data_IF_210994561745
#
_entry.id   IF_210994561745
#
_cell.length_a   1.000
_cell.length_b   1.000
_cell.length_c   1.000
_cell.angle_alpha   90.00
_cell.angle_beta   90.00
_cell.angle_gamma   90.00
#
_symmetry.space_group_name_H-M   'P 1'
#
loop_
_entity.id
_entity.type
_entity.pdbx_description
1 polymer ?
#
# COMPACT_ATOMS: atom_id res chain seq x y z
N UNK A 1 -6.73 16.64 16.38
CA UNK A 1 -6.85 16.64 14.86
C UNK A 1 -5.88 15.28 13.93
N UNK A 2 -4.44 15.64 14.11
CA UNK A 2 -3.51 15.11 13.18
C UNK A 2 -3.36 13.22 13.44
N UNK A 3 -4.14 12.18 14.43
CA UNK A 3 -4.13 10.94 14.16
C UNK A 3 -5.70 11.06 12.95
N UNK A 4 -7.01 11.74 13.52
CA UNK A 4 -8.00 11.67 12.72
C UNK A 4 -7.74 11.77 11.02
N UNK A 5 -6.95 12.38 10.85
CA UNK A 5 -6.23 12.49 9.05
C UNK A 5 -5.36 11.24 8.97
N UNK A 6 -4.38 10.62 9.40
CA UNK A 6 -3.86 9.26 9.24
C UNK A 6 -4.75 8.40 9.35
N UNK A 7 -5.87 8.15 10.12
CA UNK A 7 -7.04 7.00 10.45
C UNK A 7 -8.02 7.65 8.68
N UNK A 8 -8.40 8.67 8.67
CA UNK A 8 -9.36 9.07 7.66
C UNK A 8 -8.75 9.07 5.97
N UNK A 9 -7.23 9.38 5.53
CA UNK A 9 -6.77 9.69 4.45
C UNK A 9 -5.38 8.66 4.29
N UNK A 10 -4.88 8.74 4.85
CA UNK A 10 -3.78 8.22 4.77
C UNK A 10 -3.39 6.91 4.87
N UNK A 11 -4.41 5.85 5.68
CA UNK A 11 -4.52 4.89 6.33
C UNK A 11 -5.25 3.69 4.96
N UNK A 12 -6.38 4.24 4.73
CA UNK A 12 -6.98 3.97 3.09
C UNK A 12 -6.19 4.30 2.26
N UNK A 13 -5.79 4.73 1.85
CA UNK A 13 -4.52 4.63 0.64
C UNK A 13 -3.81 3.86 1.09
N UNK A 14 -3.34 3.76 2.07
CA UNK A 14 -1.84 3.23 2.07
C UNK A 14 -2.42 1.53 2.05
N UNK A 15 -3.39 1.08 1.97
CA UNK A 15 -4.67 -0.17 2.39
C UNK A 15 -5.30 -0.55 0.85
N UNK A 16 -5.34 0.47 0.34
CA UNK A 16 -6.26 0.12 -0.95
C UNK A 16 -5.29 -1.02 -2.22
N UNK A 17 -3.95 -0.66 -2.48
CA UNK A 17 -2.87 -1.79 -3.12
C UNK A 17 -3.16 -2.67 -1.81
N UNK A 18 -3.30 -2.42 -1.01
CA UNK A 18 -2.82 -4.11 0.20
C UNK A 18 -3.89 -4.99 -0.05
N UNK A 19 -5.13 -4.85 -0.23
CA UNK A 19 -6.28 -5.23 -0.02
C UNK A 19 -6.04 -6.53 -1.30
N UNK A 20 -6.01 -6.19 -2.30
CA UNK A 20 -5.65 -6.67 -3.65
C UNK A 20 -5.04 -7.77 -3.97
N UNK A 21 -3.77 -7.83 -3.52
CA UNK A 21 -2.46 -8.40 -3.88
C UNK A 21 -2.18 -9.67 -2.41
N UNK A 22 -1.47 -10.85 -2.94
CA UNK A 22 -0.73 -11.63 -1.91
C UNK A 22 0.13 -11.24 -1.24
N UNK A 23 0.22 -10.04 0.06
CA UNK A 23 1.22 -9.76 0.68
C UNK A 23 2.00 -10.71 1.15
N UNK A 24 3.35 -10.86 1.04
CA UNK A 24 4.45 -11.63 2.24
C UNK A 24 4.52 -10.81 3.58
N UNK A 25 4.79 -11.86 4.16
CA UNK A 25 5.08 -10.69 5.78
C UNK A 25 6.27 -9.38 5.58
N UNK A 26 7.07 -9.69 4.91
CA UNK A 26 8.20 -8.53 4.37
C UNK A 26 7.21 -7.01 4.22
N UNK A 27 6.13 -6.94 3.35
CA UNK A 27 5.07 -6.01 2.98
C UNK A 27 4.35 -5.56 4.38
N UNK A 28 3.95 -6.47 5.05
CA UNK A 28 3.24 -6.40 6.69
C UNK A 28 4.02 -5.64 6.97
N UNK A 29 5.72 -6.14 7.36
CA UNK A 29 6.52 -5.57 7.78
C UNK A 29 6.89 -3.86 7.42
N UNK A 30 6.98 -3.80 6.58
CA UNK A 30 6.82 -2.42 6.06
C UNK A 30 5.75 -1.39 5.85
N UNK A 31 4.99 -1.98 6.16
CA UNK A 31 3.25 -1.03 6.64
C UNK A 31 3.59 -1.11 8.02
N UNK A 32 3.67 -1.82 8.35
CA UNK A 32 4.05 -1.36 9.59
C UNK A 32 5.04 -0.57 10.37
N UNK A 33 6.44 -0.36 10.07
CA UNK A 33 7.25 0.32 9.67
C UNK A 33 6.98 1.87 8.93
N UNK A 34 6.24 1.95 8.25
CA UNK A 34 5.38 3.17 7.38
C UNK A 34 4.45 3.55 8.53
N UNK A 35 3.51 2.92 8.97
CA UNK A 35 2.19 4.00 9.77
C UNK A 35 3.46 4.20 11.15
N UNK A 36 4.12 3.21 11.80
CA UNK A 36 4.63 3.79 12.97
C UNK A 36 5.67 5.03 12.61
N UNK A 37 6.72 5.19 11.54
CA UNK A 37 6.95 6.76 11.48
C UNK A 37 6.30 7.27 11.23
N UNK A 38 5.25 7.36 10.83
CA UNK A 38 4.04 8.54 10.40
C UNK A 38 3.35 8.21 11.48
N UNK A 39 3.02 7.82 12.41
CA UNK A 39 2.55 8.28 14.06
C UNK A 39 2.86 9.11 15.05
N UNK A 40 5.02 8.31 14.98
CA UNK A 40 5.76 8.87 15.65
C UNK A 40 6.09 10.94 15.49
N UNK A 41 6.25 10.61 13.75
CA UNK A 41 6.00 12.31 13.13
C UNK A 41 5.11 12.79 13.85
N UNK A 42 4.12 12.33 13.68
CA UNK A 42 2.81 13.14 13.89
C UNK A 42 2.29 13.70 15.18
N UNK A 43 3.11 12.70 16.37
CA UNK A 43 3.25 12.95 17.63
C UNK A 43 4.37 13.33 17.88
N UNK A 44 5.16 14.18 17.10
CA UNK A 44 6.33 14.53 17.61
C UNK A 44 7.41 13.95 18.48
N UNK A 45 7.16 12.40 18.50
CA UNK A 45 7.78 11.33 18.97
C UNK A 45 9.30 11.01 18.46
N UNK A 46 10.50 11.13 19.06
CA UNK A 46 11.58 10.28 18.33
C UNK A 46 11.67 8.87 18.88
N UNK A 47 12.75 8.51 18.09
CA UNK A 47 13.41 7.04 18.62
C UNK A 47 14.32 7.29 20.43
N UNK A 48 14.71 8.51 20.60
CA UNK A 48 15.43 8.70 21.54
C UNK A 48 14.29 8.55 22.74
N UNK A 49 12.94 8.51 22.42
CA UNK A 49 12.45 8.83 23.59
C UNK A 49 11.78 7.73 24.65
N UNK A 50 12.27 6.60 23.53
CA UNK A 50 11.99 5.19 23.51
C UNK A 50 10.86 4.79 24.73
N UNK A 51 9.88 5.66 23.66
CA UNK A 51 8.47 4.91 24.04
C UNK A 51 8.04 3.53 23.16
N UNK A 52 7.42 2.91 23.69
CA UNK A 52 6.74 1.66 22.89
C UNK A 52 5.97 2.48 21.52
N UNK A 53 5.62 1.17 20.45
CA UNK A 53 5.02 1.22 19.39
C UNK A 53 3.78 0.66 19.86
N UNK A 54 2.89 0.18 20.89
CA UNK A 54 1.71 0.12 21.30
C UNK A 54 1.38 1.29 22.43
N UNK A 55 1.83 2.10 23.31
CA UNK A 55 2.06 3.31 23.56
C UNK A 55 1.31 4.31 22.99
N UNK A 56 2.10 4.64 21.52
CA UNK A 56 2.07 5.40 20.80
C UNK A 56 0.77 5.46 19.91
N UNK A 57 0.65 3.93 19.35
CA UNK A 57 -1.01 3.94 19.05
C UNK A 57 -2.12 3.91 19.70
N UNK A 58 -1.96 3.68 21.06
CA UNK A 58 -2.99 3.75 22.60
C UNK A 58 -3.22 5.38 22.43
N UNK A 59 -2.63 6.17 22.63
CA UNK A 59 -2.08 8.03 22.22
C UNK A 59 -2.95 8.01 21.05
N UNK A 60 -3.01 7.56 19.99
CA UNK A 60 -3.62 7.79 18.49
C UNK A 60 -4.67 7.27 18.82
N UNK A 61 -5.25 6.61 19.37
CA UNK A 61 -6.14 5.87 19.16
C UNK A 61 -6.50 4.62 18.06
N UNK A 62 -5.51 4.41 17.59
CA UNK A 62 -5.16 3.20 16.42
C UNK A 62 -4.89 1.88 16.53
N UNK A 63 -5.90 1.01 15.94
CA UNK A 63 -5.09 -0.22 16.04
C UNK A 63 -4.34 -0.88 15.31
N UNK A 64 -3.62 -1.93 15.54
CA UNK A 64 -2.31 -2.21 14.16
C UNK A 64 -3.05 -2.24 12.68
N UNK A 65 -1.94 -1.90 12.00
CA UNK A 65 -1.95 -1.99 10.51
C UNK A 65 -2.53 -3.41 9.93
N UNK A 66 -2.05 -4.38 10.70
CA UNK A 66 -1.84 -5.61 10.21
C UNK A 66 -3.83 -6.15 10.70
N UNK A 67 -4.23 -6.11 11.61
CA UNK A 67 -5.66 -5.80 11.82
C UNK A 67 -6.71 -5.28 10.97
N UNK A 68 -6.25 -4.22 10.21
CA UNK A 68 -7.16 -3.36 9.56
C UNK A 68 -6.58 -4.02 8.04
N UNK A 69 -5.66 -4.07 7.64
CA UNK A 69 -5.58 -5.08 6.35
C UNK A 69 -6.40 -6.34 6.61
N UNK A 70 -5.68 -7.39 7.82
CA UNK A 70 -6.96 -8.50 7.96
C UNK A 70 -9.04 -7.93 7.58
N UNK A 71 -9.21 -7.12 8.29
CA UNK A 71 -10.30 -6.22 8.44
C UNK A 71 -10.58 -5.69 6.86
N UNK A 72 -10.05 -5.50 5.97
CA UNK A 72 -10.23 -5.09 4.67
C UNK A 72 -9.96 -5.83 3.28
N UNK A 73 -8.90 -7.43 4.05
CA UNK A 73 -9.21 -8.24 3.01
C UNK A 73 -11.07 -9.38 3.32
N UNK A 74 -11.31 -9.27 4.62
CA UNK A 74 -12.31 -9.85 4.74
C UNK A 74 -13.51 -9.16 4.37
N UNK A 75 -13.68 -7.87 3.95
CA UNK A 75 -14.72 -6.73 3.50
C UNK A 75 -14.55 -7.20 2.09
N UNK A 76 -13.19 -7.04 1.48
CA UNK A 76 -13.38 -7.54 0.15
C UNK A 76 -13.75 -8.52 -0.02
N UNK A 77 -12.88 -9.76 0.39
CA UNK A 77 -14.07 -11.54 0.03
C UNK A 77 -15.31 -11.48 0.23
N UNK A 78 -15.86 -10.75 1.42
CA UNK A 78 -17.38 -10.38 1.32
C UNK A 78 -17.86 -9.69 0.20
N UNK A 79 -17.41 -8.65 -0.15
CA UNK A 79 -17.84 -8.04 -1.67
C UNK A 79 -17.85 -9.25 -3.47
N UNK A 80 -16.75 -9.69 -3.31
CA UNK A 80 -16.46 -10.45 -4.11
C UNK A 80 -17.55 -11.97 -4.28
N UNK A 81 -17.87 -12.20 -3.00
CA UNK A 81 -18.84 -13.06 -2.51
C UNK A 81 -20.44 -12.60 -2.62
N UNK A 82 -20.81 -11.42 -2.52
CA UNK A 82 -21.82 -10.64 -2.58
C UNK A 82 -22.41 -10.21 -4.02
N UNK A 83 -21.16 -10.19 -5.09
CA UNK A 83 -21.04 -9.83 -6.65
C UNK A 83 -22.32 -11.23 -7.09
N UNK A 84 -22.56 -11.13 -7.89
CA UNK A 84 -23.67 -11.65 -8.61
C UNK A 84 -22.72 -12.18 -9.70
N UNK A 85 -22.70 -13.51 -10.37
CA UNK A 85 -22.40 -14.27 -11.07
C UNK A 85 -22.24 -13.83 -12.40
N UNK A 86 -23.46 -13.03 -12.97
CA UNK A 86 -24.41 -12.62 -14.02
C UNK A 86 -23.88 -11.03 -14.27
N UNK A 87 -22.91 -10.31 -12.89
CA UNK A 87 -23.12 -9.16 -13.11
C UNK A 87 -22.13 -8.98 -14.30
N UNK A 88 -22.15 -8.19 -15.69
CA UNK A 88 -21.32 -8.12 -16.03
C UNK A 88 -19.71 -7.78 -15.63
N UNK A 89 -18.88 -8.55 -15.93
CA UNK A 89 -17.54 -8.08 -16.02
C UNK A 89 -16.84 -7.74 -17.14
N UNK A 90 -16.99 -6.05 -17.30
CA UNK A 90 -16.57 -5.77 -18.57
C UNK A 90 -15.02 -6.43 -18.95
N UNK A 91 -14.91 -6.83 -19.85
CA UNK A 91 -13.82 -7.80 -20.32
C UNK A 91 -12.43 -6.46 -20.39
N UNK A 92 -11.63 -7.10 -19.36
CA UNK A 92 -10.44 -5.59 -19.27
C UNK A 92 -10.25 -5.38 -20.45
N UNK A 93 -10.17 -3.95 -20.63
CA UNK A 93 -9.87 -2.99 -21.57
C UNK A 93 -7.84 -3.87 -21.52
N UNK A 94 -7.53 -3.90 -22.49
CA UNK A 94 -6.03 -4.96 -22.42
C UNK A 94 -5.16 -4.05 -21.66
N UNK A 95 -4.80 -4.49 -20.77
CA UNK A 95 -3.70 -3.75 -19.81
C UNK A 95 -2.71 -4.26 -20.10
N UNK A 96 -2.27 -3.88 -21.24
CA UNK A 96 -0.43 -3.91 -21.97
C UNK A 96 0.19 -3.12 -20.56
N UNK A 97 1.31 -4.01 -20.01
CA UNK A 97 2.30 -3.55 -18.60
C UNK A 97 2.90 -2.13 -19.50
N UNK A 98 2.89 -1.20 -17.84
CA UNK A 98 3.15 0.12 -18.59
C UNK A 98 4.83 0.06 -18.36
N UNK A 99 5.93 0.00 -19.21
CA UNK A 99 6.96 0.29 -19.51
C UNK A 99 7.76 0.58 -18.30
N UNK A 100 7.30 1.31 -17.41
CA UNK A 100 8.17 2.08 -16.48
C UNK A 100 8.84 1.28 -14.99
N UNK A 101 8.00 -0.11 -15.42
CA UNK A 101 8.77 -0.68 -14.08
C UNK A 101 9.24 -2.41 -14.26
N UNK A 102 11.02 -2.19 -15.24
CA UNK A 102 11.51 -3.05 -15.66
C UNK A 102 13.26 -2.50 -14.32
N UNK A 103 12.78 -2.99 -12.95
CA UNK A 103 14.00 -2.86 -12.81
C UNK A 103 15.13 -3.95 -12.66
N UNK A 104 16.04 -3.20 -13.90
CA UNK A 104 17.54 -3.53 -13.83
C UNK A 104 17.56 -4.05 -15.74
N UNK A 105 17.69 -3.14 -16.17
CA UNK A 105 18.58 -3.07 -17.64
C UNK A 105 19.69 -2.33 -17.60
N UNK A 106 20.76 -2.63 -17.75
CA UNK A 106 22.09 -1.46 -18.41
C UNK A 106 21.69 -0.74 -19.10
N UNK A 107 22.13 0.37 -19.26
CA UNK A 107 22.64 0.96 -20.20
C UNK A 107 22.95 0.56 -21.78
N UNK A 108 22.76 0.80 -22.77
CA UNK A 108 23.58 0.60 -24.41
C UNK A 108 22.52 1.62 -24.87
N UNK A 109 23.42 2.55 -25.04
CA UNK A 109 22.51 3.27 -26.55
C UNK A 109 23.59 2.58 -27.89
N UNK A 110 23.06 2.27 -28.58
CA UNK A 110 23.51 1.88 -30.20
C UNK A 110 22.74 2.94 -30.79
N UNK A 111 23.29 3.52 -31.75
CA UNK A 111 22.93 4.73 -32.63
C UNK A 111 22.63 3.65 -33.86
N UNK A 112 21.03 4.51 -34.49
CA UNK A 112 20.45 3.76 -35.29
C UNK A 112 21.35 3.78 -36.41
N UNK A 113 21.49 3.02 -37.56
CA UNK A 113 22.69 3.24 -38.89
C UNK A 113 21.69 4.53 -39.79
N UNK A 114 21.91 5.69 -40.41
CA UNK A 114 21.26 6.65 -41.18
C UNK A 114 21.15 5.91 -42.67
N UNK A 115 20.22 5.42 -42.49
CA UNK A 115 20.33 4.98 -44.06
C UNK A 115 20.17 6.39 -45.44
N UNK A 116 21.26 6.31 -45.71
CA UNK A 116 21.06 7.55 -47.22
C UNK A 116 21.04 6.89 -48.61
N UNK A 117 19.99 7.28 -49.46
CA UNK A 117 20.36 6.54 -50.55
C UNK A 117 19.81 4.72 -50.55
#
# INVERSE_FOLDING_TARGET
>A
MKGKFYRSVVRPAMLYGAEYWAFKKTHVRRLHAAEMRMLRWISGKTRWDRISNEVIRRQADMAPVEDKLREARLKWFGHVRRRDVDAPVEPGVSWKQSPYFRVGARSAYTHPPQTLL
#
